data_IF_006784627202
#
_entry.id   IF_006784627202
#
_cell.length_a   1.000
_cell.length_b   1.000
_cell.length_c   1.000
_cell.angle_alpha   90.00
_cell.angle_beta   90.00
_cell.angle_gamma   90.00
#
_symmetry.space_group_name_H-M   'P 1'
#
loop_
_entity.id
_entity.type
_entity.pdbx_description
1 polymer ?
#
# COMPACT_ATOMS: atom_id res chain seq x y z
N UNK A 1 15.02 -18.92 -8.73
CA UNK A 1 14.74 -18.50 -7.10
C UNK A 1 14.35 -17.04 -6.75
N UNK A 2 13.56 -16.90 -6.12
CA UNK A 2 13.54 -15.20 -5.64
C UNK A 2 13.81 -15.18 -4.35
N UNK A 3 14.34 -14.19 -3.88
CA UNK A 3 14.78 -13.70 -2.36
C UNK A 3 13.60 -13.03 -1.75
N UNK A 4 14.29 -12.80 -0.47
CA UNK A 4 13.92 -12.53 0.17
C UNK A 4 13.87 -10.88 0.14
N UNK A 5 12.66 -9.57 0.44
CA UNK A 5 13.13 -8.21 0.58
C UNK A 5 13.44 -8.11 1.58
N UNK A 6 15.24 -7.64 2.05
CA UNK A 6 15.99 -6.99 3.27
C UNK A 6 16.44 -5.61 3.32
N UNK A 7 15.78 -5.13 4.32
CA UNK A 7 16.05 -4.15 4.73
C UNK A 7 17.82 -3.16 4.43
N UNK A 8 18.20 -4.10 4.30
CA UNK A 8 19.64 -3.77 3.89
C UNK A 8 20.29 -3.13 2.72
N UNK A 9 19.30 -2.94 1.80
CA UNK A 9 19.17 -2.19 0.30
C UNK A 9 20.39 -2.84 -0.59
N UNK A 10 20.87 -4.11 -0.39
CA UNK A 10 21.82 -4.89 -1.34
C UNK A 10 20.70 -5.75 -2.11
N UNK A 11 20.85 -5.45 -3.38
CA UNK A 11 20.09 -5.86 -4.88
C UNK A 11 20.40 -6.79 -5.02
N UNK A 12 20.08 -8.28 -4.39
CA UNK A 12 19.95 -9.56 -4.42
C UNK A 12 18.82 -10.44 -5.46
N UNK A 13 18.74 -10.98 -6.49
CA UNK A 13 17.94 -10.89 -7.72
C UNK A 13 16.68 -11.50 -6.91
N UNK A 14 15.50 -10.48 -6.48
CA UNK A 14 14.30 -11.09 -6.93
C UNK A 14 14.15 -11.16 -8.18
N UNK A 15 14.31 -12.18 -8.65
CA UNK A 15 13.54 -12.82 -10.57
C UNK A 15 14.71 -11.96 -11.30
N UNK A 16 16.26 -12.24 -11.35
CA UNK A 16 16.71 -11.44 -12.71
C UNK A 16 17.04 -10.24 -13.16
N UNK A 17 16.18 -9.82 -13.19
CA UNK A 17 16.07 -8.20 -13.60
C UNK A 17 14.20 -7.54 -13.60
N UNK A 18 14.58 -6.37 -13.01
CA UNK A 18 13.38 -5.44 -12.58
C UNK A 18 13.29 -5.27 -11.12
N UNK A 19 12.63 -3.97 -10.80
CA UNK A 19 12.11 -3.75 -9.90
C UNK A 19 11.42 -4.85 -9.08
N UNK A 20 11.22 -5.34 -7.53
CA UNK A 20 10.53 -5.84 -7.22
C UNK A 20 9.08 -5.80 -7.27
N UNK A 21 7.98 -6.90 -7.30
CA UNK A 21 6.69 -6.31 -7.73
C UNK A 21 5.85 -7.21 -6.40
N UNK A 22 4.72 -6.81 -5.90
CA UNK A 22 3.88 -7.09 -5.31
C UNK A 22 2.96 -8.78 -6.08
N UNK A 23 2.83 -9.67 -6.33
CA UNK A 23 1.71 -10.28 -6.83
C UNK A 23 1.16 -11.03 -5.69
N UNK A 24 1.10 -11.17 -4.55
CA UNK A 24 0.32 -12.19 -3.05
C UNK A 24 0.74 -11.51 -1.93
N UNK A 25 -0.21 -11.11 -1.26
CA UNK A 25 0.23 -10.95 0.61
C UNK A 25 -0.67 -11.69 1.46
N UNK A 26 -0.10 -12.47 2.11
CA UNK A 26 -1.21 -12.72 3.36
C UNK A 26 -0.29 -12.53 5.01
N UNK A 27 -1.29 -12.24 5.48
CA UNK A 27 -1.11 -12.26 7.36
C UNK A 27 -2.10 -13.53 7.83
N UNK A 28 -1.21 -13.23 9.21
CA UNK A 28 -1.85 -14.35 9.81
C UNK A 28 -3.04 -13.60 11.08
N UNK A 29 -4.46 -13.88 10.73
CA UNK A 29 -5.70 -13.55 11.67
C UNK A 29 -5.61 -13.94 13.60
N UNK A 30 -4.33 -14.42 14.27
CA UNK A 30 -4.39 -15.29 14.65
C UNK A 30 -3.62 -15.23 16.10
N UNK A 31 -3.68 -15.51 17.06
CA UNK A 31 -2.89 -15.71 18.39
C UNK A 31 -1.35 -16.40 18.10
N UNK A 32 -0.51 -15.28 18.90
CA UNK A 32 0.43 -15.31 18.35
C UNK A 32 1.33 -16.99 18.97
N UNK A 33 2.06 -18.00 17.34
CA UNK A 33 2.13 -19.15 17.91
C UNK A 33 3.37 -19.30 18.25
N UNK A 34 3.72 -20.44 19.38
CA UNK A 34 5.03 -20.42 20.01
C UNK A 34 5.89 -20.83 18.26
N UNK A 35 7.20 -20.27 18.38
CA UNK A 35 8.38 -20.20 17.55
C UNK A 35 8.30 -21.83 17.31
N UNK A 36 9.07 -22.74 16.15
CA UNK A 36 9.61 -23.59 16.14
C UNK A 36 10.43 -23.25 17.27
N UNK A 37 10.37 -25.42 18.15
CA UNK A 37 11.40 -25.45 18.89
C UNK A 37 12.86 -25.69 18.51
N UNK A 38 14.20 -24.88 18.75
CA UNK A 38 15.38 -24.64 18.21
C UNK A 38 15.53 -26.20 17.91
N UNK A 39 16.32 -25.61 16.54
CA UNK A 39 16.67 -26.83 15.87
C UNK A 39 15.88 -27.14 14.78
N UNK A 40 14.86 -27.12 14.54
CA UNK A 40 13.69 -27.21 13.41
C UNK A 40 13.85 -26.04 12.21
N UNK A 41 13.59 -26.73 11.19
CA UNK A 41 14.35 -25.46 9.99
C UNK A 41 12.40 -24.81 9.77
N UNK A 42 11.87 -24.11 8.97
CA UNK A 42 10.93 -23.72 8.84
C UNK A 42 10.60 -23.85 7.35
N UNK A 43 9.40 -24.50 7.16
CA UNK A 43 9.28 -24.72 5.61
C UNK A 43 8.05 -24.17 4.73
N UNK A 44 8.23 -22.77 5.54
CA UNK A 44 6.85 -21.73 5.15
C UNK A 44 6.71 -21.42 3.63
N UNK A 45 5.61 -21.30 3.08
CA UNK A 45 6.23 -20.85 1.52
C UNK A 45 4.59 -20.95 1.12
N UNK A 46 4.91 -20.42 -0.42
CA UNK A 46 3.30 -20.58 -1.56
C UNK A 46 3.87 -21.03 -3.02
N UNK A 47 2.55 -21.96 -3.17
CA UNK A 47 3.13 -22.46 -4.64
C UNK A 47 2.08 -21.45 -5.20
N UNK A 48 2.82 -21.33 -6.48
CA UNK A 48 2.17 -20.78 -7.79
C UNK A 48 1.69 -21.42 -8.66
N UNK A 49 0.60 -21.53 -8.97
CA UNK A 49 0.00 -22.57 -10.73
C UNK A 49 0.43 -21.56 -11.45
N UNK A 50 1.36 -22.21 -12.31
CA UNK A 50 1.91 -21.31 -13.97
C UNK A 50 1.15 -21.80 -15.17
N UNK A 51 0.82 -21.16 -16.31
CA UNK A 51 0.37 -21.63 -17.26
C UNK A 51 1.15 -20.81 -18.70
N UNK A 52 1.42 -21.69 -19.19
CA UNK A 52 2.14 -20.36 -20.32
C UNK A 52 1.07 -20.61 -21.87
N UNK A 53 -0.26 -20.53 -21.17
CA UNK A 53 -1.74 -20.14 -22.08
C UNK A 53 -1.83 -18.71 -21.66
N UNK A 54 -2.01 -18.02 -22.97
CA UNK A 54 -2.13 -16.37 -22.81
C UNK A 54 -3.56 -16.15 -22.55
N UNK A 55 -3.25 -15.60 -20.50
CA UNK A 55 -4.56 -14.93 -20.33
C UNK A 55 -5.15 -14.51 -21.04
N UNK A 56 -6.51 -13.54 -21.25
CA UNK A 56 -7.25 -12.81 -21.81
C UNK A 56 -7.12 -11.68 -21.28
N UNK A 57 -7.11 -11.46 -19.83
CA UNK A 57 -6.82 -10.43 -19.22
C UNK A 57 -5.21 -10.70 -18.64
N UNK A 58 -5.22 -9.30 -17.97
CA UNK A 58 -3.50 -9.84 -17.10
C UNK A 58 -3.73 -8.00 -16.05
N UNK A 59 -2.92 -8.88 -14.91
CA UNK A 59 -2.69 -8.03 -13.78
C UNK A 59 -1.95 -6.79 -13.43
N UNK A 60 -2.08 -5.46 -13.30
CA UNK A 60 -1.26 -4.39 -12.65
C UNK A 60 -1.17 -3.92 -11.68
N UNK A 61 -0.88 -3.08 -11.22
CA UNK A 61 -0.33 -2.50 -10.29
C UNK A 61 -0.48 -0.70 -10.13
N UNK A 62 -1.27 0.37 -9.80
CA UNK A 62 -0.82 1.37 -9.26
C UNK A 62 -0.42 0.80 -7.98
N UNK A 63 0.72 2.30 -7.74
CA UNK A 63 1.17 2.56 -6.19
C UNK A 63 1.20 4.12 -6.19
N UNK A 64 0.28 4.28 -5.58
CA UNK A 64 0.27 5.87 -4.80
C UNK A 64 0.63 6.38 -3.60
N UNK A 65 1.97 7.18 -3.54
CA UNK A 65 2.31 7.57 -2.23
C UNK A 65 2.82 8.31 -2.07
N UNK A 66 3.59 8.54 -0.70
CA UNK A 66 4.57 10.18 -0.60
C UNK A 66 5.86 9.52 0.02
N UNK A 67 6.53 10.75 -0.02
CA UNK A 67 7.85 10.84 0.71
C UNK A 67 7.56 11.98 0.91
N UNK A 68 8.82 12.37 1.45
CA UNK A 68 9.23 13.39 2.86
C UNK A 68 9.16 13.55 4.18
N UNK A 69 8.82 14.53 5.21
CA UNK A 69 8.73 14.67 6.44
C UNK A 69 7.34 14.48 7.24
N UNK A 70 7.16 13.40 8.09
CA UNK A 70 5.78 13.83 8.85
C UNK A 70 5.92 15.03 10.05
N UNK A 71 5.48 15.99 10.53
CA UNK A 71 5.15 15.86 11.56
C UNK A 71 5.37 15.79 12.60
N UNK A 72 5.57 16.26 13.86
CA UNK A 72 5.40 15.44 15.18
C UNK A 72 4.14 15.92 15.54
N UNK A 73 3.64 14.98 16.79
CA UNK A 73 2.41 15.03 17.37
C UNK A 73 1.05 15.28 16.66
N UNK A 74 1.65 14.60 15.30
CA UNK A 74 -0.01 14.71 14.25
C UNK A 74 -1.24 13.65 14.97
N UNK A 75 -2.08 13.45 14.54
CA UNK A 75 -3.12 12.50 14.60
C UNK A 75 -4.21 12.26 12.83
N UNK A 76 -3.91 10.77 12.99
CA UNK A 76 -4.77 10.09 12.24
C UNK A 76 -4.25 8.90 11.67
N UNK A 77 -4.38 7.55 11.33
CA UNK A 77 -4.13 6.18 11.26
C UNK A 77 -4.85 5.61 10.23
N UNK A 78 -4.99 6.26 9.25
CA UNK A 78 -5.72 5.36 7.85
C UNK A 78 -5.05 5.69 6.64
N UNK A 79 -5.33 5.03 5.99
CA UNK A 79 -4.51 4.67 4.59
C UNK A 79 -5.81 4.77 3.47
N UNK A 80 -6.08 5.96 2.64
CA UNK A 80 -7.54 5.77 2.17
C UNK A 80 -7.22 6.03 0.54
N UNK A 81 -8.07 5.55 -0.84
CA UNK A 81 -8.06 5.46 -1.70
C UNK A 81 -9.51 6.12 -2.76
N UNK A 82 -9.19 6.98 -3.26
CA UNK A 82 -10.08 7.51 -4.33
C UNK A 82 -10.24 7.49 -5.82
N UNK A 83 -10.98 7.12 -6.80
CA UNK A 83 -11.51 7.68 -7.92
C UNK A 83 -11.89 9.34 -7.80
N UNK A 84 -11.41 10.08 -8.43
CA UNK A 84 -12.17 11.54 -8.70
C UNK A 84 -12.69 11.44 -10.30
N UNK A 85 -13.63 11.27 -11.40
CA UNK A 85 -14.16 11.69 -12.33
C UNK A 85 -16.08 12.88 -12.37
N UNK A 86 -15.69 13.73 -12.85
CA UNK A 86 -16.75 14.56 -12.58
C UNK A 86 -17.08 15.27 -11.63
N UNK A 87 -16.71 15.46 -11.05
CA UNK A 87 -16.90 16.23 -9.63
C UNK A 87 -17.24 15.44 -8.49
N UNK A 88 -16.81 13.76 -8.95
CA UNK A 88 -17.48 13.04 -7.63
C UNK A 88 -16.29 11.52 -7.45
N UNK A 89 -16.51 11.82 -6.15
CA UNK A 89 -15.40 10.47 -5.44
C UNK A 89 -15.80 9.19 -5.28
N UNK A 90 -15.13 8.74 -5.85
CA UNK A 90 -15.87 6.69 -5.43
C UNK A 90 -14.82 6.47 -4.88
N UNK A 91 -14.77 5.82 -3.40
CA UNK A 91 -13.68 5.06 -2.73
C UNK A 91 -13.42 3.97 -3.19
N UNK A 92 -12.18 4.07 -3.05
CA UNK A 92 -11.46 2.47 -3.84
C UNK A 92 -11.29 1.82 -2.47
N UNK A 93 -10.81 2.02 -1.39
CA UNK A 93 -10.65 1.56 -0.51
C UNK A 93 -9.97 2.29 0.92
N UNK A 94 -10.31 1.94 1.90
CA UNK A 94 -9.46 2.35 3.08
C UNK A 94 -9.12 1.59 4.25
N UNK A 95 -8.47 1.72 4.80
CA UNK A 95 -7.89 0.75 5.52
C UNK A 95 -6.65 1.29 6.78
N UNK A 96 -6.64 0.86 7.66
CA UNK A 96 -5.59 1.18 9.23
C UNK A 96 -4.30 0.88 8.48
N UNK A 97 -3.25 1.18 8.46
CA UNK A 97 -2.20 0.30 8.39
C UNK A 97 -1.51 -0.37 9.73
N UNK A 98 -2.31 -0.34 10.62
CA UNK A 98 -1.67 -0.98 11.97
C UNK A 98 -2.40 -2.47 11.75
N UNK A 99 -3.20 -3.08 11.00
CA UNK A 99 -4.13 -4.02 10.24
C UNK A 99 -3.27 -4.82 9.31
N UNK A 100 -3.73 -5.70 9.33
CA UNK A 100 -3.12 -6.95 8.67
C UNK A 100 -2.55 -6.32 7.42
N UNK A 101 -1.59 -6.24 6.72
CA UNK A 101 -1.55 -5.09 5.22
C UNK A 101 -1.28 -6.31 4.38
N UNK A 102 -2.96 -6.78 3.96
CA UNK A 102 -2.85 -8.15 2.74
C UNK A 102 -3.39 -7.01 1.53
N UNK A 103 -3.76 -7.46 0.51
CA UNK A 103 -4.45 -6.94 -0.36
C UNK A 103 -6.35 -7.05 0.34
N UNK A 104 -6.90 -6.24 0.03
CA UNK A 104 -8.63 -6.57 0.39
C UNK A 104 -9.39 -6.65 -1.00
N UNK A 105 -10.36 -6.05 -0.78
CA UNK A 105 -11.85 -6.56 -1.60
C UNK A 105 -12.18 -5.06 -1.34
N UNK A 106 -12.27 -4.68 -2.76
CA UNK A 106 -13.07 -3.01 -3.32
C UNK A 106 -14.37 -2.86 -2.88
N UNK A 107 -14.95 -2.47 -2.54
CA UNK A 107 -16.40 -1.99 -2.19
C UNK A 107 -16.85 -1.93 -3.24
N UNK A 108 -15.96 -1.47 -4.68
CA UNK A 108 -17.29 -1.04 -5.52
C UNK A 108 -16.27 -2.20 -6.92
N UNK A 109 -16.83 -3.26 -6.81
CA UNK A 109 -16.07 -4.45 -7.70
C UNK A 109 -16.06 -4.34 -9.34
N UNK A 110 -16.80 -3.27 -9.78
CA UNK A 110 -16.75 -2.72 -11.05
C UNK A 110 -16.34 -1.61 -11.09
N UNK A 111 -15.68 -0.75 -10.42
CA UNK A 111 -14.99 -0.09 -10.70
C UNK A 111 -13.81 -0.11 -11.82
N UNK A 112 -14.64 1.29 -12.84
CA UNK A 112 -13.26 1.56 -14.30
C UNK A 112 -12.18 2.56 -13.69
N UNK A 113 -11.34 2.34 -14.47
CA UNK A 113 -10.65 3.17 -14.28
C UNK A 113 -9.96 3.78 -15.76
N UNK A 114 -9.94 5.32 -15.75
CA UNK A 114 -10.20 5.66 -17.14
C UNK A 114 -8.96 6.47 -17.55
N UNK A 115 -8.41 7.00 -19.16
CA UNK A 115 -7.99 8.27 -19.06
C UNK A 115 -8.68 9.60 -18.65
N UNK A 116 -8.17 10.37 -18.04
CA UNK A 116 -9.23 11.86 -17.19
C UNK A 116 -9.47 11.28 -16.04
N UNK A 117 -9.34 9.93 -15.65
CA UNK A 117 -9.57 10.11 -13.73
C UNK A 117 -8.58 10.62 -13.13
N UNK A 118 -9.10 11.01 -11.86
CA UNK A 118 -7.58 11.42 -11.09
C UNK A 118 -7.38 9.92 -10.05
N UNK A 119 -6.33 9.34 -9.58
CA UNK A 119 -6.32 8.78 -8.44
C UNK A 119 -5.92 9.51 -7.58
N UNK A 120 -6.51 8.71 -6.44
CA UNK A 120 -6.13 10.33 -5.10
C UNK A 120 -5.62 8.84 -3.96
N UNK A 121 -4.37 8.84 -3.39
CA UNK A 121 -4.67 8.59 -2.48
C UNK A 121 -4.23 9.54 -1.16
N UNK A 122 -4.17 9.02 0.49
CA UNK A 122 -4.14 9.88 0.89
C UNK A 122 -3.62 9.13 2.32
N UNK A 123 -2.64 9.31 2.99
CA UNK A 123 -2.33 8.74 4.10
C UNK A 123 -2.60 9.74 5.74
N UNK A 124 -3.31 9.25 6.35
CA UNK A 124 -3.51 10.59 7.44
C UNK A 124 -2.69 9.66 8.60
N UNK A 125 -1.39 10.64 8.86
CA UNK A 125 -0.78 10.41 9.58
C UNK A 125 -0.83 10.33 11.13
N UNK A 126 -0.21 9.55 12.12
CA UNK A 126 -0.23 10.07 13.24
C UNK A 126 1.19 9.62 14.06
N UNK A 127 2.29 10.71 14.18
CA UNK A 127 3.54 10.61 15.35
C UNK A 127 3.01 11.11 16.94
N UNK A 128 3.12 10.57 17.76
CA UNK A 128 3.65 10.94 19.12
C UNK A 128 4.73 10.98 19.46
N UNK A 129 5.90 11.32 18.42
CA UNK A 129 7.36 11.48 18.70
C UNK A 129 7.14 12.89 18.86
N UNK A 130 8.44 13.35 19.24
CA UNK A 130 8.72 14.78 19.92
C UNK A 130 9.33 15.16 18.50
N UNK A 131 9.92 14.68 17.59
CA UNK A 131 10.68 14.82 16.37
C UNK A 131 9.79 14.43 15.15
N UNK A 132 10.35 15.81 14.51
CA UNK A 132 9.47 14.80 13.09
C UNK A 132 10.40 13.42 12.11
N UNK A 133 9.16 12.82 12.08
CA UNK A 133 9.60 11.34 11.29
C UNK A 133 10.07 11.75 9.25
N UNK A 134 10.90 10.83 8.84
CA UNK A 134 11.28 10.96 7.60
C UNK A 134 10.07 9.94 7.17
N UNK A 135 9.75 10.34 5.78
CA UNK A 135 9.13 9.07 4.75
C UNK A 135 10.50 7.87 4.81
N UNK A 136 10.28 6.52 4.63
CA UNK A 136 11.42 5.92 4.44
C UNK A 136 11.06 4.28 4.54
N UNK A 137 12.53 3.48 4.32
CA UNK A 137 12.39 2.09 4.45
C UNK A 137 12.28 1.16 5.66
N UNK A 138 13.31 2.37 6.45
CA UNK A 138 13.28 1.68 7.99
C UNK A 138 12.57 1.50 9.13
N UNK A 139 12.42 0.83 9.93
CA UNK A 139 11.53 0.92 10.97
C UNK A 139 11.43 2.19 12.03
N UNK A 140 12.55 3.07 11.74
CA UNK A 140 12.40 4.20 12.27
C UNK A 140 11.91 5.25 11.71
N UNK A 141 11.73 4.94 10.24
CA UNK A 141 11.01 5.82 9.45
C UNK A 141 8.95 5.36 9.47
N UNK A 142 8.70 6.30 8.54
CA UNK A 142 7.01 5.84 8.22
C UNK A 142 6.87 5.55 6.76
N UNK A 143 5.75 5.04 6.24
CA UNK A 143 5.89 4.73 4.65
C UNK A 143 3.99 5.42 4.51
N UNK A 144 3.82 5.53 3.52
CA UNK A 144 2.34 6.17 2.64
C UNK A 144 2.30 5.67 1.42
N UNK A 145 1.84 4.02 1.38
CA UNK A 145 1.73 3.29 0.15
C UNK A 145 0.24 2.84 0.11
N UNK A 146 -0.40 3.22 -0.87
CA UNK A 146 -1.70 3.07 -1.28
C UNK A 146 -1.48 1.75 -2.32
N UNK A 147 -1.50 0.38 -2.19
CA UNK A 147 -1.41 -0.41 -3.90
C UNK A 147 -2.93 -0.87 -3.63
N UNK A 148 -3.34 -0.50 -5.60
CA UNK A 148 -4.30 -0.87 -6.18
C UNK A 148 -3.91 -1.98 -6.98
N UNK A 149 -4.36 -3.32 -7.20
CA UNK A 149 -4.53 -4.05 -8.12
C UNK A 149 -5.10 -4.25 -8.88
N UNK A 150 -5.30 -4.14 -10.09
CA UNK A 150 -5.60 -4.27 -11.48
C UNK A 150 -5.93 -5.59 -12.25
N UNK A 151 -7.36 -5.11 -13.26
CA UNK A 151 -7.04 -5.82 -14.09
C UNK A 151 -7.28 -5.19 -15.60
N UNK A 152 -6.69 -5.68 -16.51
CA UNK A 152 -7.43 -4.65 -17.99
C UNK A 152 -6.98 -5.97 -19.24
N UNK A 153 -7.35 -5.56 -20.44
CA UNK A 153 -7.50 -6.77 -21.42
C UNK A 153 -6.08 -6.95 -21.74
N UNK A 154 -5.73 -8.01 -22.30
CA UNK A 154 -4.13 -8.14 -22.87
C UNK A 154 -3.74 -7.22 -23.42
N UNK A 155 -2.60 -6.53 -23.24
CA UNK A 155 -2.04 -5.29 -24.32
C UNK A 155 -0.59 -5.55 -24.09
N UNK A 156 0.23 -6.09 -25.62
CA UNK A 156 1.72 -6.37 -25.30
C UNK A 156 2.61 -5.44 -24.28
N UNK A 157 2.82 -3.79 -24.55
CA UNK A 157 3.25 -3.02 -24.02
C UNK A 157 2.63 -2.51 -22.41
N UNK A 158 2.09 -3.54 -21.73
CA UNK A 158 1.39 -2.71 -20.29
C UNK A 158 2.97 -2.21 -19.54
N UNK A 159 2.97 -1.19 -18.44
CA UNK A 159 3.44 -1.14 -17.63
C UNK A 159 2.43 -1.64 -16.19
N UNK A 160 2.92 -3.09 -16.20
CA UNK A 160 2.90 -4.10 -14.76
C UNK A 160 2.43 -3.35 -13.88
N UNK A 161 3.66 -2.23 -13.59
CA UNK A 161 3.53 -1.53 -12.41
C UNK A 161 3.14 0.03 -13.00
N UNK A 162 3.00 0.83 -12.02
CA UNK A 162 3.02 2.17 -12.31
C UNK A 162 3.00 2.89 -10.84
N UNK A 163 4.27 3.55 -10.75
CA UNK A 163 4.01 4.55 -9.47
C UNK A 163 3.78 5.66 -9.36
N UNK A 164 3.15 6.53 -8.44
CA UNK A 164 2.65 7.51 -8.66
C UNK A 164 3.04 8.09 -7.62
N UNK A 165 4.09 8.70 -6.65
CA UNK A 165 4.74 9.66 -5.81
C UNK A 165 4.77 11.07 -5.92
N UNK A 166 4.31 11.83 -4.43
CA UNK A 166 4.46 13.11 -4.39
C UNK A 166 5.42 13.37 -3.22
N UNK A 167 6.17 14.29 -3.34
CA UNK A 167 6.79 15.10 -2.04
C UNK A 167 5.42 15.75 -0.98
N UNK A 168 5.56 15.64 0.35
CA UNK A 168 4.42 15.58 1.27
C UNK A 168 4.44 17.24 1.44
N UNK A 169 5.93 17.86 1.50
CA UNK A 169 6.01 19.46 1.41
C UNK A 169 5.78 19.99 0.78
N UNK A 170 5.96 19.38 -0.75
CA UNK A 170 5.57 20.72 -1.67
C UNK A 170 4.31 20.20 -2.40
N UNK A 171 3.38 19.05 -2.54
CA UNK A 171 2.75 18.34 -3.43
C UNK A 171 1.19 18.86 -2.26
N UNK A 172 0.23 19.57 -3.04
CA UNK A 172 -0.68 19.98 -1.77
C UNK A 172 -2.14 19.54 -3.22
N UNK A 173 -2.74 18.94 -2.41
CA UNK A 173 -4.24 18.46 -3.26
C UNK A 173 -5.24 18.92 -3.26
N UNK A 174 -5.32 20.15 -2.26
CA UNK A 174 -6.40 21.24 -2.48
C UNK A 174 -5.88 22.24 -3.93
N UNK A 175 -4.57 22.00 -4.27
CA UNK A 175 -4.88 22.67 -5.91
C UNK A 175 -5.22 21.58 -6.97
N UNK A 176 -5.63 20.79 -7.13
CA UNK A 176 -5.93 19.65 -7.93
C UNK A 176 -7.67 19.61 -7.62
N UNK A 177 -7.97 19.87 -6.47
CA UNK A 177 -9.64 18.86 -5.93
C UNK A 177 -9.95 20.77 -4.75
N UNK A 178 -11.35 21.04 -5.08
CA UNK A 178 -11.88 21.76 -4.21
C UNK A 178 -12.36 21.37 -3.08
N UNK A 179 -12.98 19.96 -2.73
CA UNK A 179 -13.75 19.54 -1.65
C UNK A 179 -12.57 18.39 -1.14
N UNK A 180 -12.60 17.66 -0.23
CA UNK A 180 -11.98 16.81 0.00
C UNK A 180 -13.59 15.90 0.30
N UNK A 181 -12.92 13.87 -0.28
CA UNK A 181 -14.35 13.10 0.16
C UNK A 181 -14.69 13.52 1.91
N UNK A 182 -15.67 12.87 2.58
CA UNK A 182 -16.01 13.21 3.99
C UNK A 182 -15.04 11.99 4.41
N UNK A 183 -14.66 11.00 4.18
CA UNK A 183 -14.22 9.49 4.96
C UNK A 183 -12.75 9.57 4.39
N UNK A 184 -12.19 10.60 4.06
CA UNK A 184 -10.64 10.79 3.66
C UNK A 184 -9.46 10.34 4.54
N UNK A 185 -10.11 11.02 6.06
CA UNK A 185 -9.36 11.01 6.96
C UNK A 185 -10.28 10.18 8.01
N UNK A 186 -11.16 9.61 7.72
CA UNK A 186 -12.40 8.86 8.61
C UNK A 186 -11.27 7.65 8.87
N UNK A 187 -12.01 6.84 10.32
CA UNK A 187 -11.63 5.42 10.82
C UNK A 187 -12.80 4.64 11.54
N UNK A 188 -13.81 5.59 10.64
CA UNK A 188 -15.57 5.27 11.20
C UNK A 188 -15.88 3.68 9.94
N UNK A 189 -16.46 2.85 10.32
CA UNK A 189 -16.39 1.38 9.82
C UNK A 189 -15.05 0.39 9.24
N UNK A 190 -13.91 1.23 10.51
CA UNK A 190 -13.17 0.41 9.97
C UNK A 190 -12.86 -0.55 10.94
N UNK A 191 -12.44 -2.16 11.32
CA UNK A 191 -12.39 -3.04 11.97
C UNK A 191 -11.35 -2.39 13.12
N UNK A 192 -11.85 -2.54 14.52
CA UNK A 192 -11.34 -2.22 15.74
C UNK A 192 -9.62 -2.69 15.80
N UNK A 193 -8.50 -1.39 15.47
CA UNK A 193 -7.39 -1.83 15.41
C UNK A 193 -6.62 -0.76 16.82
N UNK A 194 -5.41 -1.62 17.38
CA UNK A 194 -4.67 -0.84 18.33
C UNK A 194 -3.36 -0.03 17.87
N UNK A 195 -3.08 1.03 18.18
CA UNK A 195 -1.80 2.02 17.51
C UNK A 195 -0.72 1.97 18.50
N UNK A 196 0.45 1.16 18.16
CA UNK A 196 1.69 1.60 18.54
C UNK A 196 2.76 1.74 17.89
N UNK A 197 3.50 2.98 18.58
CA UNK A 197 4.53 3.73 17.91
C UNK A 197 5.57 3.26 19.00
N UNK A 198 6.88 2.31 18.92
CA UNK A 198 7.52 1.97 19.78
C UNK A 198 8.60 3.12 20.01
N UNK A 199 8.46 4.37 19.26
CA UNK A 199 9.66 5.13 18.98
C UNK A 199 9.11 6.67 19.99
N UNK A 200 7.15 6.56 19.95
CA UNK A 200 7.04 7.63 20.92
C UNK A 200 7.55 7.99 22.47
N UNK A 201 8.39 8.88 22.09
CA UNK A 201 9.09 9.29 23.65
C UNK A 201 9.16 10.57 23.54
#
# INVERSE_FOLDING_TARGET
TCGEENEEGHRLPICKHGPPRIIYAWALDGKARSLPSAGQTDNSGYFLEMTHDKQPLQVGHYILGTIGEIPPMTKGVVTSGYRYRDGAYTEIGRMSPQLPQTFYDVEEPNMNITTGDLLISRCTMSSQRKFPTNMGPTNKDEMCNFYIMYYTSRQEDIKDEIMCFRDHNSFHLKDYITTLPPNISSIVGLPKFERTDPYAV
#
